data_IF_868571865714
#
_entry.id   IF_868571865714
#
_cell.length_a   1.000
_cell.length_b   1.000
_cell.length_c   1.000
_cell.angle_alpha   90.00
_cell.angle_beta   90.00
_cell.angle_gamma   90.00
#
_symmetry.space_group_name_H-M   'P 1'
#
loop_
_entity.id
_entity.type
_entity.pdbx_description
1 polymer ?
#
# COMPACT_ATOMS: atom_id res chain seq x y z
N UNK A 1 -4.00 11.83 -29.99
CA UNK A 1 -2.98 11.88 -29.01
C UNK A 1 -3.91 11.44 -27.66
N UNK A 2 -3.49 10.52 -26.73
CA UNK A 2 -4.63 10.20 -26.11
C UNK A 2 -3.92 10.81 -24.72
N UNK A 3 -4.65 11.90 -24.18
CA UNK A 3 -4.27 12.36 -22.70
C UNK A 3 -4.42 11.62 -22.02
N UNK A 4 -3.28 11.39 -21.55
CA UNK A 4 -3.11 10.73 -19.58
C UNK A 4 -2.84 12.18 -19.29
N UNK A 5 -3.46 11.81 -18.06
CA UNK A 5 -3.89 12.92 -17.20
C UNK A 5 -2.73 12.65 -16.40
N UNK A 6 -2.08 14.29 -15.75
CA UNK A 6 -0.99 14.12 -15.20
C UNK A 6 -1.24 13.07 -13.57
N UNK A 7 -0.62 12.50 -13.35
CA UNK A 7 -0.27 11.48 -12.39
C UNK A 7 -0.11 12.59 -11.21
N UNK A 8 -1.74 13.09 -10.66
CA UNK A 8 -1.31 13.78 -9.59
C UNK A 8 -0.44 13.24 -8.53
N UNK A 9 0.36 13.75 -8.04
CA UNK A 9 1.13 12.74 -6.73
C UNK A 9 0.52 13.19 -5.30
N UNK A 10 0.65 12.24 -4.95
CA UNK A 10 -0.44 12.06 -3.39
C UNK A 10 0.29 13.21 -2.80
N UNK A 11 0.10 13.93 -1.90
CA UNK A 11 -0.19 14.25 -1.06
C UNK A 11 0.25 13.46 0.28
N UNK A 12 1.24 14.04 1.04
CA UNK A 12 1.74 13.64 2.62
C UNK A 12 0.64 13.10 3.48
N UNK A 13 -0.60 13.60 3.55
CA UNK A 13 -1.37 13.53 4.07
C UNK A 13 -2.48 12.14 3.53
N UNK A 14 -2.68 12.10 2.53
CA UNK A 14 -3.16 10.96 1.71
C UNK A 14 -2.38 10.08 1.49
N UNK A 15 -0.61 9.85 1.50
CA UNK A 15 0.37 8.74 1.54
C UNK A 15 0.00 8.46 3.07
N UNK A 16 -0.12 9.02 4.22
CA UNK A 16 0.12 8.68 5.51
C UNK A 16 -1.51 7.93 6.00
N UNK A 17 -2.40 8.17 5.13
CA UNK A 17 -4.03 7.43 5.00
C UNK A 17 -3.99 6.16 4.83
N UNK A 18 -3.49 6.44 3.23
CA UNK A 18 -3.04 4.94 2.56
C UNK A 18 -2.09 3.95 3.33
N UNK A 19 -0.49 4.64 4.17
CA UNK A 19 0.52 3.87 4.76
C UNK A 19 -0.93 2.89 5.97
N UNK A 20 -1.55 4.16 6.36
CA UNK A 20 -2.21 2.95 7.99
C UNK A 20 -3.48 2.12 7.01
N UNK A 21 -4.04 2.30 6.15
CA UNK A 21 -5.28 1.36 5.50
C UNK A 21 -4.34 0.28 5.24
N UNK A 22 -3.08 0.10 4.96
CA UNK A 22 -2.69 -1.02 4.07
C UNK A 22 -2.16 -1.93 5.38
N UNK A 23 -1.10 -1.11 6.57
CA UNK A 23 -1.11 -1.66 7.86
C UNK A 23 -2.18 -2.42 8.40
N UNK A 24 -3.57 -1.72 8.57
CA UNK A 24 -4.79 -2.15 8.87
C UNK A 24 -5.04 -3.69 7.74
N UNK A 25 -5.13 -3.57 6.67
CA UNK A 25 -5.14 -4.95 5.91
C UNK A 25 -4.36 -5.57 6.17
N UNK A 26 -3.04 -5.79 6.54
CA UNK A 26 -2.15 -6.34 6.34
C UNK A 26 -2.51 -7.26 7.59
N UNK A 27 -2.66 -6.86 8.74
CA UNK A 27 -3.15 -6.99 10.33
C UNK A 27 -4.11 -8.00 10.46
N UNK A 28 -5.33 -7.80 9.47
CA UNK A 28 -6.80 -8.18 9.65
C UNK A 28 -6.25 -10.06 8.56
N UNK A 29 -5.64 -9.71 7.55
CA UNK A 29 -5.31 -10.53 7.04
C UNK A 29 -4.50 -11.79 7.95
N UNK A 30 -3.56 -11.24 8.44
CA UNK A 30 -2.91 -12.16 9.65
C UNK A 30 -3.68 -12.80 10.81
N UNK A 31 -4.36 -11.95 11.07
CA UNK A 31 -5.37 -12.38 12.37
C UNK A 31 -6.14 -13.29 11.82
N UNK A 32 -7.56 -13.14 10.83
CA UNK A 32 -7.93 -14.17 10.33
C UNK A 32 -7.41 -15.48 9.10
N UNK A 33 -6.15 -15.62 9.25
CA UNK A 33 -5.94 -16.15 8.64
C UNK A 33 -6.24 -16.06 6.89
N UNK A 34 -6.38 -15.57 6.78
CA UNK A 34 -6.77 -14.66 4.88
C UNK A 34 -5.42 -15.06 4.10
N UNK A 35 -5.42 -16.22 3.19
CA UNK A 35 -4.51 -16.04 2.02
C UNK A 35 -5.28 -14.68 1.27
N UNK A 36 -5.00 -13.96 1.50
CA UNK A 36 -5.46 -12.35 0.83
C UNK A 36 -3.79 -12.31 -0.44
N UNK A 37 -3.97 -11.85 -1.36
CA UNK A 37 -2.81 -11.29 -2.07
C UNK A 37 -2.93 -9.88 -2.45
N UNK A 38 -2.23 -8.92 -1.99
CA UNK A 38 -2.12 -7.69 -1.76
C UNK A 38 -1.43 -7.31 -2.76
N UNK A 39 -1.84 -6.43 -3.46
CA UNK A 39 -1.64 -5.19 -4.90
C UNK A 39 -0.76 -4.45 -3.80
N UNK A 40 0.59 -4.02 -4.03
CA UNK A 40 1.52 -2.98 -3.20
C UNK A 40 1.80 -1.80 -4.00
N UNK A 41 1.09 -1.21 -3.29
CA UNK A 41 1.13 0.63 -3.60
C UNK A 41 2.90 0.76 -3.74
N UNK A 42 3.16 1.23 -5.04
CA UNK A 42 5.03 1.99 -5.23
C UNK A 42 5.10 2.16 -4.28
N UNK A 43 4.31 3.57 -4.12
CA UNK A 43 5.24 4.40 -3.23
C UNK A 43 5.64 3.57 -1.73
N UNK A 44 4.51 2.82 -1.07
CA UNK A 44 4.68 2.45 -0.03
C UNK A 44 5.93 0.73 0.17
N UNK A 45 5.88 0.10 -1.15
CA UNK A 45 7.15 -0.91 -1.84
C UNK A 45 8.40 -0.02 -1.87
N UNK A 46 8.29 1.48 -2.14
CA UNK A 46 9.59 2.70 -2.46
C UNK A 46 10.37 2.44 -1.14
N UNK A 47 9.22 2.66 -0.22
CA UNK A 47 9.34 3.30 1.35
C UNK A 47 9.84 1.85 2.14
N UNK A 48 10.59 0.72 1.71
CA UNK A 48 10.27 -0.65 2.46
C UNK A 48 9.33 -1.27 3.20
N UNK A 49 8.02 -0.77 3.14
CA UNK A 49 7.42 -0.63 3.82
C UNK A 49 6.91 -2.39 3.82
N UNK A 50 6.92 -3.10 3.10
CA UNK A 50 6.23 -4.81 2.59
C UNK A 50 7.51 -5.50 3.36
N UNK A 51 8.74 -5.21 3.43
CA UNK A 51 9.85 -5.89 3.71
C UNK A 51 9.45 -6.88 5.11
N UNK A 52 9.14 -6.71 5.89
CA UNK A 52 9.18 -7.14 7.29
C UNK A 52 8.23 -8.23 7.57
N UNK A 53 7.74 -9.22 6.31
CA UNK A 53 6.63 -9.88 6.60
C UNK A 53 7.68 -11.28 5.61
N UNK A 54 8.83 -11.24 5.80
CA UNK A 54 9.67 -11.98 5.58
C UNK A 54 10.14 -12.86 7.09
N UNK A 55 9.33 -13.55 7.53
CA UNK A 55 9.82 -14.29 8.69
C UNK A 55 8.93 -15.72 9.17
#
# INVERSE_FOLDING_TARGET
MKHNPPVKELDDTMKDLLRNINRCCMKISEQQNLNCEFKKLDFLEAEGFYDDKKN
#
